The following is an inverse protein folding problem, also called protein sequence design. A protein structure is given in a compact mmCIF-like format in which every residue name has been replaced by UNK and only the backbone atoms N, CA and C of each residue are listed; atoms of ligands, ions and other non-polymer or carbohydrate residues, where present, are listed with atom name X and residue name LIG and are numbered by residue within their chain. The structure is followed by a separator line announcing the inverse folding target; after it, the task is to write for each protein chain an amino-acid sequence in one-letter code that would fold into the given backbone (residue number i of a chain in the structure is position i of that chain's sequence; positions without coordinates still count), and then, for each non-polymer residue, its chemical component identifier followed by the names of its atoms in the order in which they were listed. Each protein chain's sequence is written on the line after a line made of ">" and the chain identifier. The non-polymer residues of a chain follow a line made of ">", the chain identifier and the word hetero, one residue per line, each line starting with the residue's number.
data_IF_861447566517
#
_entry.id   IF_861447566517
#
_cell.length_a   1.000
_cell.length_b   1.000
_cell.length_c   1.000
_cell.angle_alpha   90.00
_cell.angle_beta   90.00
_cell.angle_gamma   90.00
#
_symmetry.space_group_name_H-M   'P 1'
#
loop_
_entity.id
_entity.type
_entity.pdbx_description
1 polymer ?
#
# COMPACT_ATOMS: atom_id res chain seq x y z
N UNK A 1 4.57 -34.37 -21.25
CA UNK A 1 5.35 -33.41 -20.18
C UNK A 1 4.77 -33.77 -18.58
N UNK A 2 4.24 -34.16 -18.16
CA UNK A 2 3.50 -34.37 -16.63
C UNK A 2 3.97 -35.47 -16.04
N UNK A 3 3.88 -36.28 -17.00
CA UNK A 3 4.81 -37.53 -16.33
C UNK A 3 6.36 -37.75 -16.16
N UNK A 4 7.00 -37.20 -16.94
CA UNK A 4 8.32 -36.41 -16.85
C UNK A 4 8.50 -36.34 -15.80
N UNK A 5 8.03 -34.74 -15.20
CA UNK A 5 8.04 -33.47 -14.26
C UNK A 5 7.89 -34.41 -13.24
N UNK A 6 6.41 -35.69 -13.03
CA UNK A 6 6.33 -36.34 -11.83
C UNK A 6 7.87 -37.30 -11.42
N UNK A 7 8.42 -38.13 -12.57
CA UNK A 7 9.43 -39.14 -12.55
C UNK A 7 10.57 -37.77 -11.95
N UNK A 8 10.71 -36.94 -12.61
CA UNK A 8 11.55 -35.99 -11.43
C UNK A 8 11.69 -35.72 -10.28
N UNK A 9 10.22 -35.07 -10.31
CA UNK A 9 10.09 -34.57 -8.86
C UNK A 9 10.52 -35.84 -7.91
N UNK A 10 9.91 -37.15 -8.16
CA UNK A 10 10.41 -38.61 -6.90
C UNK A 10 11.89 -38.88 -7.43
N UNK A 11 12.45 -38.60 -8.15
CA UNK A 11 13.62 -38.96 -8.46
C UNK A 11 14.58 -37.29 -7.46
N UNK A 12 14.07 -36.25 -6.84
CA UNK A 12 14.63 -35.17 -6.34
C UNK A 12 14.34 -35.34 -4.86
N UNK A 13 12.93 -35.43 -4.75
CA UNK A 13 12.28 -35.94 -3.30
C UNK A 13 13.58 -36.79 -2.80
N UNK A 14 14.44 -37.81 -3.21
CA UNK A 14 15.46 -38.57 -2.45
C UNK A 14 16.49 -37.98 -2.00
N UNK A 15 16.91 -36.55 -2.70
CA UNK A 15 18.24 -35.69 -2.25
C UNK A 15 17.75 -34.92 -0.78
N UNK A 16 18.80 -34.70 -0.01
CA UNK A 16 18.52 -33.72 1.00
C UNK A 16 18.36 -32.86 0.89
N UNK A 17 17.18 -32.17 1.14
CA UNK A 17 16.28 -30.72 0.83
C UNK A 17 17.39 -30.01 1.50
N UNK A 18 17.42 -28.64 1.18
CA UNK A 18 17.76 -27.52 1.42
C UNK A 18 17.29 -27.17 2.54
N UNK A 19 18.07 -26.98 3.76
CA UNK A 19 17.53 -25.83 5.04
C UNK A 19 16.58 -24.56 4.17
N UNK A 20 15.36 -24.91 4.56
CA UNK A 20 14.68 -23.62 4.26
C UNK A 20 14.27 -22.70 5.55
N UNK A 21 14.31 -21.40 5.26
CA UNK A 21 14.06 -20.34 5.89
C UNK A 21 12.71 -20.22 6.24
N UNK A 22 12.01 -20.96 7.68
CA UNK A 22 10.86 -20.97 7.85
C UNK A 22 10.67 -19.76 8.73
N UNK A 23 11.24 -18.43 8.75
CA UNK A 23 10.60 -17.21 9.49
C UNK A 23 9.58 -16.83 8.73
N UNK A 24 8.58 -16.13 8.85
CA UNK A 24 7.68 -15.35 8.43
C UNK A 24 8.05 -13.84 9.16
N UNK A 25 8.62 -12.81 8.09
CA UNK A 25 9.06 -11.56 8.00
C UNK A 25 8.30 -10.51 7.76
N UNK A 26 8.02 -9.69 8.19
CA UNK A 26 6.96 -8.58 8.06
C UNK A 26 7.23 -7.62 7.17
N UNK A 27 8.36 -7.54 7.06
CA UNK A 27 8.54 -6.91 5.99
C UNK A 27 8.56 -7.21 4.21
N UNK A 28 8.69 -9.02 4.15
CA UNK A 28 8.24 -9.49 2.75
C UNK A 28 6.74 -9.90 3.09
N UNK A 29 6.69 -10.19 4.03
CA UNK A 29 4.93 -9.86 3.81
C UNK A 29 4.04 -8.93 3.67
N UNK A 30 4.62 -8.03 3.94
CA UNK A 30 4.50 -6.47 3.25
C UNK A 30 4.41 -6.52 1.98
N UNK A 31 5.54 -6.97 1.28
CA UNK A 31 5.60 -7.30 -0.10
C UNK A 31 4.66 -7.63 -0.72
N UNK A 32 4.56 -9.26 -0.10
CA UNK A 32 3.39 -10.10 -0.51
C UNK A 32 2.15 -9.82 -0.88
N UNK A 33 1.82 -9.01 0.63
CA UNK A 33 0.60 -8.52 0.55
C UNK A 33 -0.12 -7.29 -0.51
N UNK A 34 1.02 -6.51 -0.91
CA UNK A 34 0.81 -5.45 -1.37
C UNK A 34 0.75 -6.14 -3.19
N UNK A 35 2.05 -7.00 -3.85
CA UNK A 35 1.65 -7.97 -4.91
C UNK A 35 -0.10 -8.41 -4.45
N UNK A 36 -0.13 -9.23 -3.98
CA UNK A 36 -1.28 -10.14 -4.02
C UNK A 36 -2.82 -9.08 -4.48
N UNK A 37 -3.00 -7.98 -2.86
CA UNK A 37 -3.72 -7.23 -2.97
C UNK A 37 -3.75 -6.26 -4.36
N UNK A 38 -2.95 -5.79 -5.05
CA UNK A 38 -3.14 -5.26 -6.88
C UNK A 38 -3.21 -6.58 -7.63
N UNK A 39 -2.94 -7.82 -7.66
CA UNK A 39 -2.80 -8.93 -8.14
C UNK A 39 -4.90 -9.24 -8.22
N UNK A 40 -5.24 -8.53 -6.97
CA UNK A 40 -6.52 -8.91 -6.58
C UNK A 40 -7.65 -7.83 -7.62
N UNK A 41 -7.12 -6.35 -7.44
CA UNK A 41 -7.45 -5.55 -8.18
C UNK A 41 -7.74 -5.84 -9.84
N UNK A 42 -6.38 -5.97 -9.81
CA UNK A 42 -6.00 -6.05 -11.79
C UNK A 42 -6.63 -7.01 -12.42
N UNK A 43 -7.38 -8.34 -11.71
CA UNK A 43 -7.22 -9.64 -12.29
C UNK A 43 -8.43 -9.92 -11.96
N UNK A 44 -8.92 -9.09 -11.01
CA UNK A 44 -10.67 -9.37 -10.42
C UNK A 44 -10.77 -11.13 -9.47
N UNK A 45 -9.68 -11.48 -9.09
CA UNK A 45 -9.44 -12.85 -8.53
C UNK A 45 -9.42 -12.63 -6.74
N UNK A 46 -11.02 -12.28 -6.29
CA UNK A 46 -10.52 -12.57 -4.96
C UNK A 46 -10.07 -13.55 -3.93
N UNK A 47 -9.58 -14.55 -4.11
CA UNK A 47 -8.48 -15.51 -3.76
C UNK A 47 -7.20 -14.82 -3.28
N UNK A 48 -6.33 -14.23 -4.12
CA UNK A 48 -5.21 -12.91 -3.88
C UNK A 48 -5.60 -11.92 -2.55
N UNK A 49 -6.73 -11.38 -2.96
CA UNK A 49 -7.41 -10.29 -1.36
C UNK A 49 -7.59 -11.57 -0.19
N UNK A 50 -7.85 -12.31 -0.33
CA UNK A 50 -8.35 -13.38 0.85
C UNK A 50 -7.17 -13.77 1.17
N UNK A 51 -5.85 -14.17 0.47
CA UNK A 51 -4.70 -14.55 1.27
C UNK A 51 -3.83 -13.28 1.64
N UNK A 52 -3.76 -12.03 0.74
CA UNK A 52 -3.61 -10.83 1.60
C UNK A 52 -3.99 -10.42 3.41
N UNK A 53 -5.36 -10.53 3.17
CA UNK A 53 -6.22 -10.31 4.42
C UNK A 53 -5.84 -11.53 5.62
N UNK A 54 -5.81 -12.64 5.23
CA UNK A 54 -4.95 -14.03 6.24
C UNK A 54 -3.87 -13.35 6.50
N UNK A 55 -2.25 -13.13 5.64
CA UNK A 55 -1.44 -12.68 6.34
C UNK A 55 -1.46 -10.95 6.50
N UNK A 56 -2.33 -10.52 6.57
CA UNK A 56 -2.32 -9.52 7.67
C UNK A 56 -2.83 -9.55 8.75
N UNK A 57 -3.54 -10.05 8.75
CA UNK A 57 -4.07 -10.71 10.37
C UNK A 57 -3.39 -11.96 11.03
N UNK A 58 -2.35 -12.18 10.37
CA UNK A 58 -1.30 -13.29 10.90
C UNK A 58 -0.84 -12.27 11.60
N UNK A 59 -0.20 -11.38 10.84
CA UNK A 59 1.16 -10.10 11.61
C UNK A 59 0.03 -9.19 12.45
N UNK A 60 -0.84 -8.79 12.58
CA UNK A 60 -1.65 -8.18 13.39
C UNK A 60 -1.73 -8.80 14.92
N UNK A 61 -1.97 -10.41 14.32
CA UNK A 61 -2.42 -11.29 15.90
C UNK A 61 -1.23 -11.61 16.34
N UNK A 62 0.07 -11.58 15.26
CA UNK A 62 1.55 -12.41 16.09
C UNK A 62 2.57 -11.68 15.88
N UNK A 63 2.75 -10.60 15.42
CA UNK A 63 3.71 -9.77 15.07
C UNK A 63 3.88 -8.28 15.47
N UNK A 64 3.07 -8.11 16.97
CA UNK A 64 3.32 -7.39 17.59
C UNK A 64 3.52 -7.58 18.74
N UNK A 65 4.05 -6.09 19.70
CA UNK A 65 4.62 -6.54 21.38
C UNK A 65 3.04 -5.94 21.72
N UNK A 66 3.19 -6.35 23.43
CA UNK A 66 2.29 -6.13 23.99
C UNK A 66 1.29 -4.80 23.69
N UNK A 67 2.61 -3.74 23.62
CA UNK A 67 2.25 -2.41 23.43
C UNK A 67 1.58 -1.89 22.24
N UNK A 68 1.68 -3.35 20.95
CA UNK A 68 1.37 -3.23 20.18
C UNK A 68 2.24 -2.85 18.75
N UNK A 69 3.56 -2.25 19.09
CA UNK A 69 4.62 -2.20 18.28
C UNK A 69 4.77 -2.84 17.37
N UNK A 70 5.36 -3.06 16.15
CA UNK A 70 5.59 -4.66 14.81
C UNK A 70 6.33 -4.87 15.71
N UNK A 71 6.65 -5.70 15.19
CA UNK A 71 8.02 -6.61 15.09
C UNK A 71 8.36 -7.27 14.21
N UNK A 72 9.69 -7.45 13.45
CA UNK A 72 10.24 -8.13 12.55
C UNK A 72 10.10 -9.38 12.23
N UNK A 73 10.22 -10.60 13.04
CA UNK A 73 10.28 -11.76 12.70
C UNK A 73 9.03 -12.67 13.44
N UNK A 74 8.97 -13.80 13.14
CA UNK A 74 8.45 -15.00 13.90
C UNK A 74 8.55 -16.11 13.43
N UNK A 75 8.92 -16.52 14.22
CA UNK A 75 9.37 -18.04 13.71
C UNK A 75 9.35 -18.88 15.52
N UNK A 76 9.14 -20.72 15.03
CA UNK A 76 9.17 -21.60 16.53
C UNK A 76 7.78 -20.86 17.37
N UNK A 77 6.51 -20.30 16.95
CA UNK A 77 6.17 -20.11 18.30
C UNK A 77 6.13 -18.65 18.90
N UNK A 78 7.32 -17.88 18.47
CA UNK A 78 7.90 -16.45 18.85
C UNK A 78 8.02 -15.75 18.10
N UNK A 79 7.63 -14.46 18.37
CA UNK A 79 8.05 -13.39 17.63
C UNK A 79 8.71 -12.64 18.35
N UNK A 80 9.77 -12.06 17.92
CA UNK A 80 10.97 -11.47 18.07
C UNK A 80 11.55 -10.17 17.22
N UNK A 81 12.27 -9.39 18.10
CA UNK A 81 12.86 -8.47 17.34
C UNK A 81 11.86 -6.81 16.93
N UNK A 82 12.05 -5.71 17.57
CA UNK A 82 11.42 -4.58 16.93
C UNK A 82 11.43 -4.55 15.62
N UNK A 83 10.35 -3.98 14.90
CA UNK A 83 10.27 -3.68 13.48
C UNK A 83 11.24 -2.85 12.89
N UNK A 84 11.78 -3.08 11.90
CA UNK A 84 12.77 -1.68 10.95
C UNK A 84 11.79 -0.98 9.94
N UNK A 85 12.34 0.02 9.43
CA UNK A 85 11.87 1.14 8.55
C UNK A 85 10.99 -0.08 7.20
N UNK A 86 11.70 -0.58 6.99
CA UNK A 86 11.29 -1.77 5.48
C UNK A 86 9.82 -2.80 6.28
N UNK A 87 9.80 -3.37 7.45
CA UNK A 87 9.00 -4.01 8.00
C UNK A 87 7.65 -2.85 7.99
N UNK A 88 7.67 -1.35 8.32
CA UNK A 88 6.64 -0.55 8.55
C UNK A 88 5.90 0.01 6.84
N UNK A 89 7.35 0.13 6.11
CA UNK A 89 7.17 0.84 4.60
C UNK A 89 6.30 -0.04 4.08
N UNK A 90 6.53 -1.24 3.93
CA UNK A 90 5.98 -2.25 2.62
C UNK A 90 4.95 -2.82 3.92
N UNK A 91 4.09 -3.04 5.13
CA UNK A 91 3.52 -3.19 5.15
C UNK A 91 1.69 -2.48 5.00
N UNK A 92 2.79 -0.95 5.57
CA UNK A 92 1.83 0.30 4.97
C UNK A 92 1.15 0.22 3.26
N UNK A 93 2.41 -0.06 3.01
CA UNK A 93 1.37 -0.23 0.95
C UNK A 93 1.10 -1.01 0.48
N UNK A 94 1.73 -2.32 1.42
CA UNK A 94 0.62 -3.66 1.52
C UNK A 94 -1.21 -3.43 1.60
N UNK A 95 -1.19 -2.86 2.62
CA UNK A 95 -2.38 -2.40 3.61
C UNK A 95 -3.35 -1.47 1.98
N UNK A 96 -2.69 -0.21 1.74
CA UNK A 96 -3.27 0.80 1.20
C UNK A 96 -3.83 -0.05 -0.19
N UNK A 97 -3.02 -1.39 -0.61
CA UNK A 97 -3.25 -1.88 -2.01
C UNK A 97 -4.22 -2.97 -1.60
N UNK A 98 -4.65 -3.46 -0.10
CA UNK A 98 -5.26 -4.39 0.39
C UNK A 98 -7.16 -3.20 -0.15
N UNK A 99 -6.94 -2.09 0.47
CA UNK A 99 -8.05 -1.08 0.92
C UNK A 99 -8.55 -0.87 -0.44
N UNK A 100 -7.55 -0.89 -1.84
CA UNK A 100 -7.89 -0.62 -2.93
C UNK A 100 -8.49 -1.97 -3.59
N UNK A 101 -8.09 -2.92 -2.90
CA UNK A 101 -8.55 -4.24 -3.35
C UNK A 101 -10.09 -4.78 -2.95
N UNK A 102 -10.20 -4.53 -1.91
CA UNK A 102 -11.12 -4.71 -0.70
C UNK A 102 -12.53 -4.22 -0.63
N UNK A 103 -12.40 -3.20 -0.77
CA UNK A 103 -12.62 -1.46 -0.09
C UNK A 103 -12.94 -1.59 0.97
N UNK A 104 -12.64 -2.18 1.94
CA UNK A 104 -12.34 -2.33 3.36
C UNK A 104 -11.47 -1.30 4.13
N UNK A 105 -12.03 0.11 4.76
CA UNK A 105 -11.71 1.21 5.19
C UNK A 105 -11.01 0.85 6.53
N UNK A 106 -11.18 -0.48 7.27
CA UNK A 106 -10.18 -0.81 8.14
C UNK A 106 -8.28 -1.02 7.72
N UNK A 107 -8.42 -1.65 6.66
CA UNK A 107 -6.81 -1.32 5.85
C UNK A 107 -6.50 0.20 5.58
N UNK A 108 -7.06 0.97 5.22
CA UNK A 108 -6.39 2.36 5.45
C UNK A 108 -6.11 2.65 6.31
N UNK A 109 -7.10 2.60 7.36
CA UNK A 109 -7.13 2.78 8.78
C UNK A 109 -5.69 2.87 9.31
N UNK A 110 -5.12 1.48 9.37
CA UNK A 110 -4.39 0.51 9.83
C UNK A 110 -3.10 0.96 9.28
N UNK A 111 -3.54 1.24 7.98
CA UNK A 111 -2.21 1.61 6.96
C UNK A 111 -1.33 2.95 7.51
N UNK A 112 -2.79 4.39 7.55
CA UNK A 112 -2.84 5.45 8.28
C UNK A 112 -1.56 5.13 9.85
N UNK A 113 -2.54 4.67 10.90
CA UNK A 113 -1.53 3.84 12.19
C UNK A 113 -0.06 3.61 11.71
N UNK A 114 0.08 2.97 10.94
CA UNK A 114 1.53 2.05 10.38
C UNK A 114 2.38 3.37 10.35
N UNK A 115 1.97 4.43 9.13
CA UNK A 115 2.57 5.33 8.72
C UNK A 115 2.67 6.14 10.15
N UNK A 116 2.03 6.53 10.85
CA UNK A 116 2.46 7.81 12.02
C UNK A 116 3.67 6.81 12.66
N UNK A 117 3.38 5.67 13.25
CA UNK A 117 4.13 5.20 13.86
C UNK A 117 6.22 5.13 13.34
N UNK A 118 6.10 4.87 11.98
CA UNK A 118 7.13 5.03 11.36
C UNK A 118 7.48 6.18 11.38
N UNK A 119 7.17 7.61 11.57
CA UNK A 119 7.29 8.70 11.06
C UNK A 119 7.78 8.80 12.72
N UNK A 120 7.27 8.59 13.90
CA UNK A 120 7.65 8.91 14.79
C UNK A 120 8.60 8.27 15.08
N UNK A 121 9.12 6.63 14.57
CA UNK A 121 10.52 5.73 15.21
C UNK A 121 11.27 6.16 14.41
N UNK A 122 11.29 6.01 13.01
CA UNK A 122 12.86 6.37 12.03
C UNK A 122 12.54 7.89 11.40
N UNK A 123 11.79 8.98 11.39
CA UNK A 123 11.99 9.64 10.81
C UNK A 123 13.22 10.52 11.36
N UNK A 124 13.70 11.52 9.96
CA UNK A 124 14.81 12.27 10.48
C UNK A 124 14.65 14.04 10.49
N UNK A 125 14.70 14.31 11.98
CA UNK A 125 13.79 16.01 11.50
C UNK A 125 14.95 16.48 10.91
N UNK A 126 16.45 16.46 11.05
CA UNK A 126 17.22 17.65 10.19
C UNK A 126 17.38 17.26 9.32
N UNK A 127 17.97 15.70 8.55
CA UNK A 127 18.08 15.50 6.86
C UNK A 127 16.79 15.68 6.50
N UNK A 128 15.59 15.37 6.44
CA UNK A 128 14.62 14.71 5.95
C UNK A 128 14.94 12.89 6.11
N UNK A 129 14.18 12.07 5.43
CA UNK A 129 14.36 10.75 5.29
C UNK A 129 13.83 9.95 6.88
N UNK A 130 13.67 8.75 6.12
CA UNK A 130 13.60 7.69 7.59
C UNK A 130 14.97 6.62 7.37
N UNK A 131 15.70 7.01 8.76
CA UNK A 131 16.82 5.91 9.19
C UNK A 131 15.92 4.41 8.81
N UNK A 132 17.00 3.49 9.06
CA UNK A 132 16.88 2.19 9.18
C UNK A 132 16.62 1.32 10.21
N UNK A 133 17.10 1.99 11.35
CA UNK A 133 16.41 1.58 12.59
C UNK A 133 15.70 2.81 13.62
N UNK A 134 15.15 1.94 14.74
CA UNK A 134 13.68 2.95 15.26
C UNK A 134 15.02 3.97 16.27
N UNK A 135 14.48 5.30 16.90
CA UNK A 135 15.00 6.39 17.86
C UNK A 135 15.42 5.62 19.06
N UNK A 136 14.82 4.71 19.31
CA UNK A 136 15.13 4.25 20.80
C UNK A 136 15.76 2.80 20.46
N UNK A 137 16.44 2.51 19.44
CA UNK A 137 17.09 1.52 19.12
C UNK A 137 18.83 1.38 19.79
N UNK A 138 19.26 1.40 20.39
CA UNK A 138 20.45 1.83 21.31
C UNK A 138 21.63 0.37 20.90
N UNK A 139 21.15 0.15 20.23
CA UNK A 139 22.27 -1.34 19.28
C UNK A 139 23.16 -0.55 18.57
N UNK A 140 22.90 0.34 17.84
CA UNK A 140 23.67 0.56 17.06
C UNK A 140 24.25 2.34 16.71
N UNK A 141 25.98 2.08 16.93
CA UNK A 141 26.43 3.76 16.95
C UNK A 141 26.24 4.99 16.00
N UNK A 142 25.59 4.92 14.61
CA UNK A 142 24.98 5.23 13.55
C UNK A 142 23.98 4.51 12.83
N UNK A 143 23.01 5.44 12.86
CA UNK A 143 21.54 5.14 12.08
C UNK A 143 22.28 5.22 10.99
N UNK A 144 21.82 4.54 9.54
CA UNK A 144 21.86 4.85 8.60
C UNK A 144 20.80 4.87 7.65
N UNK A 145 20.25 5.43 6.64
CA UNK A 145 19.44 5.82 5.85
C UNK A 145 19.39 5.30 4.13
N UNK A 146 18.81 3.92 4.13
CA UNK A 146 18.74 3.34 3.04
C UNK A 146 18.33 3.82 1.59
N UNK A 147 18.54 4.57 0.82
CA UNK A 147 17.25 5.18 -0.11
C UNK A 147 17.38 4.33 -1.50
N UNK A 148 18.45 3.37 -1.81
CA UNK A 148 19.07 2.83 -3.38
C UNK A 148 18.05 1.05 -3.39
N UNK A 149 17.30 1.44 -4.42
CA UNK A 149 16.23 0.13 -4.65
C UNK A 149 17.12 -0.85 -5.47
N UNK A 150 17.62 -1.94 -4.73
CA UNK A 150 18.36 -2.80 -5.46
C UNK A 150 17.16 -4.33 -5.85
N UNK A 151 17.39 -5.87 -5.18
CA UNK A 151 16.79 -6.97 -5.47
C UNK A 151 14.70 -6.47 -4.87
N UNK A 152 14.84 -5.09 -4.12
CA UNK A 152 13.62 -5.39 -3.44
C UNK A 152 14.00 -3.53 -2.67
N UNK A 153 12.89 -3.14 -3.41
CA UNK A 153 12.52 -1.55 -2.84
C UNK A 153 13.34 -1.07 -1.53
N UNK A 154 13.95 0.41 -1.52
CA UNK A 154 14.01 0.72 -0.29
C UNK A 154 12.91 1.36 0.69
N UNK A 155 12.85 0.76 1.90
CA UNK A 155 12.09 1.42 2.69
C UNK A 155 12.12 2.78 2.78
N UNK A 156 12.92 3.94 2.41
CA UNK A 156 12.63 5.18 2.13
C UNK A 156 12.15 5.49 1.02
N UNK A 157 12.09 4.41 -0.10
CA UNK A 157 11.59 4.94 -1.57
C UNK A 157 9.92 4.47 -1.21
N UNK A 158 10.08 2.98 -0.42
CA UNK A 158 7.95 2.84 -0.37
C UNK A 158 7.74 3.57 0.94
N UNK A 159 8.28 4.17 1.70
CA UNK A 159 8.19 5.74 3.00
C UNK A 159 7.86 6.89 2.05
N UNK A 160 8.09 7.26 0.81
CA UNK A 160 7.88 8.15 -0.21
C UNK A 160 6.57 8.12 -0.36
N UNK A 161 6.32 6.95 -1.68
CA UNK A 161 5.13 6.41 -1.98
C UNK A 161 4.19 6.52 -0.55
N UNK A 162 4.18 5.87 0.10
CA UNK A 162 3.29 5.30 0.98
C UNK A 162 2.25 6.66 1.84
N UNK A 163 3.52 7.41 2.15
CA UNK A 163 3.09 9.47 2.80
C UNK A 163 2.48 10.01 1.42
N UNK A 164 2.58 9.99 0.35
CA UNK A 164 2.27 10.75 -0.55
C UNK A 164 0.78 10.55 -0.47
N UNK A 165 0.47 8.69 -1.23
CA UNK A 165 -0.69 8.05 -0.87
C UNK A 165 -1.33 8.62 0.21
N UNK A 166 -1.27 8.81 1.21
CA UNK A 166 -2.13 8.92 2.49
C UNK A 166 -2.49 10.25 2.59
N UNK A 167 -1.33 10.57 2.39
CA UNK A 167 -1.73 12.48 2.03
C UNK A 167 -2.58 12.93 1.24
N UNK A 168 -2.80 12.54 -0.16
CA UNK A 168 -4.16 12.34 -0.96
C UNK A 168 -5.22 11.99 0.02
N UNK A 169 -4.95 10.56 0.31
CA UNK A 169 -6.33 9.69 0.96
C UNK A 169 -7.16 11.02 2.07
N UNK A 170 -6.37 11.22 2.95
CA UNK A 170 -6.04 12.37 4.18
C UNK A 170 -7.07 13.73 3.79
N UNK A 171 -5.89 14.44 3.02
CA UNK A 171 -5.68 15.77 3.02
C UNK A 171 -4.99 16.28 4.25
N UNK A 172 -4.40 15.15 4.99
CA UNK A 172 -3.49 15.82 6.25
C UNK A 172 -2.20 16.05 5.48
N UNK A 173 -2.04 17.68 5.96
CA UNK A 173 -0.96 18.41 5.17
C UNK A 173 0.20 18.37 6.08
N UNK A 174 0.54 17.27 7.15
CA UNK A 174 1.16 17.25 8.22
C UNK A 174 2.29 15.69 7.24
N UNK A 175 1.06 14.75 6.46
CA UNK A 175 1.24 13.51 6.02
C UNK A 175 1.88 14.18 4.70
N UNK A 176 1.84 15.39 3.66
CA UNK A 176 2.10 15.80 2.88
C UNK A 176 3.66 16.69 3.17
N UNK A 177 3.67 17.32 4.15
CA UNK A 177 5.10 17.74 4.26
C UNK A 177 6.13 16.67 4.42
N UNK A 178 5.96 15.60 5.21
CA UNK A 178 7.06 14.83 5.18
C UNK A 178 7.41 13.94 3.79
N UNK A 179 5.74 13.52 3.38
CA UNK A 179 6.20 13.02 1.91
C UNK A 179 7.27 14.44 0.75
N UNK A 180 7.11 15.48 0.64
CA UNK A 180 7.49 16.81 0.22
C UNK A 180 9.00 16.08 0.81
N UNK A 181 9.23 16.35 1.85
CA UNK A 181 10.56 17.10 2.47
C UNK A 181 11.21 15.26 2.45
N UNK A 182 10.58 14.04 2.29
CA UNK A 182 11.00 12.80 1.82
C UNK A 182 11.77 12.80 0.59
N UNK A 183 10.86 12.93 -0.82
CA UNK A 183 11.40 13.39 -2.11
C UNK A 183 12.56 14.30 -1.73
N UNK A 184 12.60 15.44 -1.28
CA UNK A 184 13.90 16.40 -1.50
C UNK A 184 15.21 16.21 -0.97
N UNK A 185 15.10 15.21 0.51
CA UNK A 185 16.26 14.22 0.48
C UNK A 185 16.78 13.51 -0.08
N UNK A 186 16.02 12.77 -1.17
CA UNK A 186 16.96 11.74 -1.81
C UNK A 186 16.64 11.83 -3.58
N UNK A 187 16.19 13.21 -3.76
CA UNK A 187 15.91 13.76 -5.03
C UNK A 187 17.86 14.10 -6.21
N UNK A 188 18.96 14.35 -5.14
CA UNK A 188 20.07 14.41 -5.21
C UNK A 188 20.51 12.96 -5.75
N UNK A 189 20.27 12.27 -4.99
CA UNK A 189 20.64 10.84 -5.13
C UNK A 189 19.89 10.23 -6.29
N UNK A 190 18.62 10.30 -6.38
CA UNK A 190 17.93 10.01 -7.29
C UNK A 190 18.55 10.19 -9.02
N UNK A 191 18.76 11.52 -8.96
CA UNK A 191 19.39 12.36 -10.08
C UNK A 191 20.30 12.01 -10.46
N UNK A 192 21.26 11.18 -9.99
CA UNK A 192 23.16 10.77 -10.13
C UNK A 192 22.86 9.80 -10.18
N UNK A 193 22.17 8.29 -9.77
CA UNK A 193 21.69 6.99 -9.89
C UNK A 193 20.00 6.35 -10.30
N UNK A 194 19.24 6.81 -11.09
CA UNK A 194 18.39 6.65 -11.56
C UNK A 194 17.52 5.13 -11.47
N UNK A 195 18.58 4.43 -11.90
CA UNK A 195 18.42 2.90 -11.89
C UNK A 195 18.36 2.08 -10.61
N UNK A 196 18.94 2.97 -9.79
CA UNK A 196 19.19 2.76 -8.37
C UNK A 196 18.19 3.25 -7.05
N UNK A 197 16.60 3.84 -8.25
CA UNK A 197 15.84 4.85 -7.25
C UNK A 197 14.34 4.29 -7.93
N UNK A 198 14.15 3.43 -9.22
CA UNK A 198 13.68 3.14 -9.48
C UNK A 198 11.71 3.30 -9.24
N UNK A 199 11.66 2.61 -7.48
CA UNK A 199 10.14 2.53 -6.61
C UNK A 199 10.41 4.41 -6.32
N UNK A 200 11.22 5.17 -6.00
CA UNK A 200 11.22 6.20 -5.82
C UNK A 200 10.93 7.27 -6.66
N UNK A 201 11.43 6.86 -7.98
CA UNK A 201 10.93 7.35 -9.28
C UNK A 201 9.23 7.59 -9.91
N UNK A 202 9.17 5.88 -9.22
CA UNK A 202 7.22 5.78 -8.97
C UNK A 202 6.41 6.88 -8.14
N UNK A 203 7.09 7.11 -6.70
CA UNK A 203 6.62 8.28 -6.21
C UNK A 203 6.45 9.71 -6.59
N UNK A 204 7.91 9.61 -7.23
CA UNK A 204 7.93 11.07 -7.99
C UNK A 204 7.12 11.34 -9.23
N UNK A 205 6.75 10.31 -10.01
CA UNK A 205 5.69 10.45 -11.07
C UNK A 205 4.64 10.75 -10.30
N UNK A 206 4.22 10.14 -9.42
CA UNK A 206 2.97 10.09 -8.94
C UNK A 206 2.62 11.66 -8.10
N UNK A 207 3.77 12.07 -7.45
CA UNK A 207 3.29 13.75 -6.72
C UNK A 207 3.30 14.96 -8.29
N UNK A 208 4.36 14.65 -9.20
CA UNK A 208 4.52 15.32 -10.64
C UNK A 208 3.48 15.44 -11.15
N UNK A 209 2.58 13.85 -11.10
CA UNK A 209 1.23 14.36 -12.15
C UNK A 209 0.05 15.25 -11.49
N UNK A 210 -0.83 15.13 -12.53
CA UNK A 210 -2.25 15.47 -11.68
C UNK A 210 -3.08 14.61 -10.66
N UNK A 211 -2.96 14.91 -9.68
CA UNK A 211 -3.61 14.45 -8.88
C UNK A 211 -5.07 13.79 -8.83
N UNK A 212 -5.53 12.75 -9.08
CA UNK A 212 -6.59 12.11 -9.65
C UNK A 212 -7.03 11.48 -8.23
N UNK A 213 -8.12 11.94 -7.81
CA UNK A 213 -9.27 11.08 -6.91
C UNK A 213 -10.40 10.68 -6.97
N UNK A 214 -10.41 9.74 -7.45
CA UNK A 214 -11.48 8.97 -7.88
C UNK A 214 -12.35 7.97 -7.60
N UNK A 215 -13.63 8.69 -6.88
CA UNK A 215 -14.93 8.35 -6.09
C UNK A 215 -15.56 7.23 -6.51
N UNK A 216 -16.03 5.96 -6.73
CA UNK A 216 -16.84 5.04 -6.89
C UNK A 216 -17.80 4.94 -6.16
N UNK A 217 -18.98 5.92 -5.86
CA UNK A 217 -20.34 6.00 -4.85
C UNK A 217 -21.46 5.13 -5.34
N UNK A 218 -21.48 3.98 -4.85
CA UNK A 218 -22.60 2.69 -4.92
C UNK A 218 -22.23 1.79 -4.38
N UNK A 219 -23.08 0.63 -3.83
CA UNK A 219 -23.04 -0.75 -3.42
C UNK A 219 -22.08 -1.67 -4.35
N UNK A 220 -21.37 -2.42 -3.75
CA UNK A 220 -21.26 -3.53 -4.20
C UNK A 220 -21.09 -4.43 -4.92
N UNK A 221 -22.14 -4.80 -4.78
CA UNK A 221 -23.14 -5.74 -5.01
C UNK A 221 -24.11 -5.00 -6.61
N UNK A 222 -23.50 -3.92 -6.70
CA UNK A 222 -25.23 -3.55 -7.80
C UNK A 222 -24.06 -3.60 -8.93
N UNK A 223 -24.47 -4.18 -10.03
CA UNK A 223 -23.91 -4.48 -11.50
C UNK A 223 -23.45 -3.14 -12.24
N UNK A 224 -24.03 -1.85 -11.84
CA UNK A 224 -23.62 -0.99 -12.39
C UNK A 224 -21.89 -0.21 -11.95
N UNK A 225 -22.14 -0.79 -10.45
CA UNK A 225 -20.81 -0.61 -9.96
C UNK A 225 -19.70 -1.23 -10.01
N UNK A 226 -19.81 -2.86 -10.32
CA UNK A 226 -18.60 -3.46 -11.00
C UNK A 226 -18.33 -3.19 -12.61
N UNK A 227 -19.79 -2.65 -13.30
CA UNK A 227 -18.99 -2.53 -14.69
C UNK A 227 -18.18 -0.81 -14.22
N UNK A 228 -18.28 0.15 -13.47
CA UNK A 228 -17.04 1.23 -13.00
C UNK A 228 -16.12 0.69 -12.58
N UNK A 229 -15.94 -0.54 -11.22
CA UNK A 229 -14.71 -1.39 -11.25
C UNK A 229 -13.77 -2.00 -12.43
N UNK A 230 -14.47 -2.11 -13.60
CA UNK A 230 -13.88 -2.85 -14.56
C UNK A 230 -13.34 -1.94 -15.29
N UNK A 231 -13.75 -1.14 -15.58
CA UNK A 231 -13.12 0.31 -16.33
C UNK A 231 -12.06 0.61 -15.51
N UNK A 232 -11.80 0.92 -14.59
CA UNK A 232 -10.69 1.48 -13.56
C UNK A 232 -9.62 0.33 -13.29
N UNK A 233 -10.25 -0.91 -13.36
CA UNK A 233 -9.30 -1.92 -13.36
C UNK A 233 -8.68 -2.40 -14.94
N UNK A 234 -8.79 -1.87 -15.86
CA UNK A 234 -8.80 -2.08 -17.15
C UNK A 234 -7.53 -1.03 -17.46
N UNK A 235 -7.52 0.02 -16.78
CA UNK A 235 -6.50 0.90 -17.35
C UNK A 235 -5.23 1.31 -16.26
N UNK A 236 -4.17 1.59 -16.64
CA UNK A 236 -2.99 1.87 -15.66
C UNK A 236 -3.24 3.27 -15.28
N UNK A 237 -3.43 3.74 -14.01
CA UNK A 237 -3.96 5.26 -13.58
C UNK A 237 -2.68 5.41 -12.11
N UNK A 238 -1.12 5.82 -12.53
CA UNK A 238 -0.26 5.90 -11.90
C UNK A 238 -0.56 6.72 -10.66
N UNK A 239 -1.01 7.88 -10.46
CA UNK A 239 -1.44 9.24 -10.11
C UNK A 239 -2.60 9.16 -9.69
N UNK A 240 -3.25 8.29 -10.18
CA UNK A 240 -4.79 8.33 -8.94
C UNK A 240 -5.04 7.62 -7.81
N UNK A 241 -5.77 7.66 -6.74
CA UNK A 241 -6.11 7.41 -5.43
C UNK A 241 -7.80 6.85 -6.12
N UNK A 242 -7.82 5.55 -5.78
CA UNK A 242 -9.45 4.80 -5.75
C UNK A 242 -10.00 5.12 -4.46
N UNK A 243 -11.31 5.50 -4.41
CA UNK A 243 -11.98 5.60 -2.94
C UNK A 243 -13.36 5.11 -3.19
N UNK A 244 -13.56 3.88 -2.94
CA UNK A 244 -15.11 3.00 -2.91
C UNK A 244 -15.45 3.61 -1.53
N UNK A 245 -16.71 4.48 -1.86
CA UNK A 245 -17.77 5.41 -0.98
C UNK A 245 -18.94 4.25 -0.97
N UNK A 246 -18.95 2.96 -0.25
CA UNK A 246 -20.47 2.12 0.10
C UNK A 246 -21.36 3.06 0.67
N UNK A 247 -22.44 2.55 0.92
CA UNK A 247 -23.10 2.93 1.80
C UNK A 247 -23.25 2.42 3.00
N UNK A 248 -23.91 3.15 4.30
CA UNK A 248 -23.56 2.98 5.54
C UNK A 248 -22.56 2.89 6.12
N UNK A 249 -22.14 1.85 7.09
CA UNK A 249 -20.71 2.51 8.42
C UNK A 249 -19.55 2.14 7.26
N UNK A 250 -19.21 1.85 6.75
CA UNK A 250 -17.67 1.62 5.61
C UNK A 250 -17.72 3.03 5.09
N UNK A 251 -18.85 3.24 4.57
CA UNK A 251 -18.65 4.41 3.77
C UNK A 251 -18.26 5.93 4.69
N UNK A 252 -19.23 5.73 5.92
CA UNK A 252 -19.19 6.65 6.59
C UNK A 252 -17.45 6.92 7.13
N UNK A 253 -17.08 5.75 7.67
CA UNK A 253 -15.54 5.44 8.08
C UNK A 253 -15.16 5.99 6.87
N UNK A 254 -14.59 5.15 5.67
CA UNK A 254 -14.06 5.93 4.36
C UNK A 254 -14.22 7.62 4.62
N UNK A 255 -15.49 8.63 4.75
CA UNK A 255 -15.41 9.67 4.61
C UNK A 255 -14.74 10.15 6.00
N UNK A 256 -14.60 9.40 6.51
CA UNK A 256 -13.91 10.03 7.72
C UNK A 256 -12.47 10.34 7.83
N UNK A 257 -12.08 9.10 7.01
CA UNK A 257 -10.54 9.01 6.65
C UNK A 257 -10.04 9.69 5.48
N UNK A 258 -11.15 9.99 4.53
CA UNK A 258 -10.80 10.60 3.29
C UNK A 258 -12.26 11.34 2.89
N UNK A 259 -11.96 12.97 3.00
CA UNK A 259 -12.31 13.92 3.16
C UNK A 259 -13.23 14.25 1.83
N UNK A 260 -12.54 13.30 0.63
CA UNK A 260 -13.00 13.83 -0.61
C UNK A 260 -14.12 12.84 -1.47
N UNK A 261 -14.44 11.56 -0.12
CA UNK A 261 -15.20 11.13 -0.23
C UNK A 261 -16.45 11.16 0.13
N UNK A 262 -16.66 12.19 0.75
CA UNK A 262 -17.68 12.90 1.89
C UNK A 262 -18.53 13.16 0.99
N UNK A 263 -20.03 13.11 1.63
CA UNK A 263 -21.38 13.60 0.34
C UNK A 263 -21.38 13.15 -1.33
N UNK A 264 -20.14 12.50 -1.63
CA UNK A 264 -19.93 11.43 -2.37
C UNK A 264 -21.06 10.53 -2.85
N UNK A 265 -22.14 10.60 -3.74
CA UNK A 265 -23.48 9.44 -3.23
C UNK A 265 -23.95 8.73 -4.33
N UNK A 266 -24.20 7.71 -4.93
CA UNK A 266 -24.97 7.46 -5.69
C UNK A 266 -25.57 8.16 -6.63
N UNK A 267 -26.10 8.11 -8.13
CA UNK A 267 -27.07 9.23 -8.72
C UNK A 267 -28.74 8.57 -9.09
N UNK A 268 -29.72 9.14 -8.58
CA UNK A 268 -30.91 8.22 -9.06
C UNK A 268 -30.78 6.60 -8.50
N UNK A 269 -30.42 6.15 -7.55
CA UNK A 269 -30.27 5.26 -6.51
C UNK A 269 -29.18 4.03 -7.56
N UNK A 270 -28.38 4.81 -8.62
CA UNK A 270 -27.33 3.97 -9.29
C UNK A 270 -26.06 4.24 -8.52
N UNK A 271 -24.95 3.58 -8.84
CA UNK A 271 -23.32 4.00 -8.91
C UNK A 271 -23.25 5.23 -9.80
N UNK A 272 -22.20 6.04 -9.08
CA UNK A 272 -21.77 7.15 -10.09
C UNK A 272 -20.01 7.10 -9.64
N UNK A 273 -19.48 8.11 -10.72
CA UNK A 273 -18.30 8.24 -10.16
C UNK A 273 -17.81 9.43 -10.34
N UNK A 274 -16.90 10.62 -9.34
CA UNK A 274 -16.87 11.25 -9.56
C UNK A 274 -14.97 11.58 -9.25
N UNK A 275 -14.67 12.39 -10.20
CA UNK A 275 -13.19 12.36 -10.90
C UNK A 275 -13.20 13.89 -10.03
N UNK A 276 -12.06 14.12 -9.20
CA UNK A 276 -11.98 15.37 -8.47
C UNK A 276 -10.06 15.75 -8.38
N UNK A 277 -9.45 16.61 -8.99
CA UNK A 277 -8.68 17.21 -9.07
C UNK A 277 -8.21 18.59 -8.75
N UNK A 278 -6.83 18.77 -8.01
CA UNK A 278 -6.70 20.19 -7.62
C UNK A 278 -8.55 20.84 -6.32
N UNK A 279 -8.54 19.85 -5.74
CA UNK A 279 -10.14 19.70 -4.52
C UNK A 279 -10.83 20.42 -5.64
N UNK A 280 -10.93 20.21 -6.99
CA UNK A 280 -12.34 20.54 -7.49
C UNK A 280 -12.93 19.29 -8.44
N UNK A 281 -14.28 18.74 -8.17
CA UNK A 281 -14.67 17.68 -8.65
C UNK A 281 -14.99 17.89 -9.49
N UNK A 282 -14.93 17.31 -11.05
CA UNK A 282 -15.76 17.43 -12.05
C UNK A 282 -17.43 16.72 -12.18
N UNK A 283 -18.32 16.93 -12.79
CA UNK A 283 -19.70 16.40 -12.95
C UNK A 283 -19.98 15.00 -12.96
N UNK A 284 -20.34 14.44 -11.90
CA UNK A 284 -20.15 12.88 -11.11
C UNK A 284 -20.77 12.29 -12.74
N UNK A 285 -20.03 10.84 -13.43
CA UNK A 285 -20.47 10.22 -14.34
C UNK A 285 -21.38 8.95 -13.50
N UNK A 286 -22.56 8.92 -14.64
CA UNK A 286 -23.54 8.01 -14.60
C UNK A 286 -23.37 6.53 -15.62
N UNK A 287 -22.46 6.63 -16.43
CA UNK A 287 -22.01 5.46 -17.68
C UNK A 287 -20.74 5.30 -17.50
N UNK A 288 -20.39 3.89 -17.00
CA UNK A 288 -19.38 3.51 -17.19
C UNK A 288 -18.23 3.73 -18.79
N UNK A 289 -18.99 3.92 -19.91
CA UNK A 289 -18.51 3.98 -20.94
C UNK A 289 -17.84 5.75 -20.56
N UNK A 290 -18.65 6.42 -20.56
CA UNK A 290 -17.66 7.80 -20.17
C UNK A 290 -16.84 7.64 -19.81
N UNK A 291 -17.17 6.89 -18.60
CA UNK A 291 -15.89 6.71 -17.66
C UNK A 291 -14.79 6.30 -18.65
N UNK A 292 -14.75 5.42 -19.36
CA UNK A 292 -13.50 4.62 -20.13
C UNK A 292 -13.04 6.08 -21.03
N UNK A 293 -13.89 6.69 -21.44
CA UNK A 293 -13.85 7.63 -22.79
C UNK A 293 -12.70 9.18 -22.14
N UNK A 294 -13.07 9.50 -20.37
CA UNK A 294 -12.77 10.40 -19.48
C UNK A 294 -10.95 10.15 -19.25
N UNK A 295 -10.66 8.71 -19.08
CA UNK A 295 -9.35 8.35 -18.34
C UNK A 295 -8.92 7.46 -19.94
#
# INVERSE_FOLDING_TARGET
>A
MDGLRRKLFAAREKRVHPFKDDKILTSWNGLMIAALARGAWVLGDEQYSRAAEKAVRFILDHLRSKERRLLARYRDGEAAFPAYLDDYAFLSWGLIELYTATSNPFYLEEALVKAREMQRLFWDEEGGGFFFTAEDDNSHLVRAKESSDMAMPSGNSVAAWVFLQLARFTGDEELDTIAHRQLHAFGGAAAQMPQASTFYLCALDFEMGPPQEIVVAGVKNDSSYQEFLDVLRSKYLPQAIILQNQPGRDGEKLAAIAPAAAGKMPLNGKAAVYICENYACQEPLADPKELAERL
#
